data_IF_004373100788
#
_entry.id   IF_004373100788
#
_cell.length_a   1.000
_cell.length_b   1.000
_cell.length_c   1.000
_cell.angle_alpha   90.00
_cell.angle_beta   90.00
_cell.angle_gamma   90.00
#
_symmetry.space_group_name_H-M   'P 1'
#
loop_
_entity.id
_entity.type
_entity.pdbx_description
1 polymer ?
#
# COMPACT_ATOMS: atom_id res chain seq x y z
N UNK A 1 34.65 -9.78 2.35
CA UNK A 1 33.55 -8.85 1.61
C UNK A 1 33.13 -7.78 2.31
N UNK A 2 32.78 -6.59 1.62
CA UNK A 2 31.98 -5.81 2.53
C UNK A 2 30.76 -5.60 2.22
N UNK A 3 30.51 -5.50 3.84
CA UNK A 3 29.30 -5.56 4.09
C UNK A 3 28.21 -4.38 3.69
N UNK A 4 27.25 -3.94 3.36
CA UNK A 4 26.97 -3.11 2.75
C UNK A 4 25.58 -2.63 3.44
N UNK A 5 25.29 -1.55 3.91
CA UNK A 5 24.37 -1.57 4.55
C UNK A 5 23.06 -1.58 4.15
N UNK A 6 22.19 -2.62 4.07
CA UNK A 6 20.75 -2.92 3.51
C UNK A 6 19.74 -1.59 3.54
N UNK A 7 19.53 -1.52 2.02
CA UNK A 7 18.94 -0.11 1.93
C UNK A 7 17.23 -1.13 2.26
N UNK A 8 16.46 -0.29 2.28
CA UNK A 8 14.86 -0.47 2.31
C UNK A 8 14.41 -0.42 1.10
N UNK A 9 13.62 -1.24 0.58
CA UNK A 9 13.48 -1.35 -0.82
C UNK A 9 11.88 -1.09 -0.38
N UNK A 10 10.82 -0.34 -0.86
CA UNK A 10 9.35 -0.34 -1.13
C UNK A 10 9.07 -0.44 -2.35
N UNK A 11 7.77 -0.79 -2.68
CA UNK A 11 6.40 -0.28 -3.15
C UNK A 11 5.63 0.13 -3.19
N UNK A 12 5.01 1.12 -3.86
CA UNK A 12 4.31 2.33 -3.63
C UNK A 12 3.43 1.63 -4.79
N UNK A 13 1.91 0.87 -4.74
CA UNK A 13 1.04 1.02 -4.92
C UNK A 13 -0.10 1.95 -4.59
N UNK A 14 -0.04 3.13 -5.56
CA UNK A 14 -0.49 4.70 -5.18
C UNK A 14 -0.59 5.02 -6.59
N UNK A 15 -1.63 5.28 -7.32
CA UNK A 15 -3.12 5.22 -6.78
C UNK A 15 -3.35 3.06 -6.80
N UNK A 16 -3.71 2.97 -6.51
CA UNK A 16 -3.98 1.14 -6.81
C UNK A 16 -5.73 1.09 -7.62
N UNK A 17 -5.61 0.91 -8.46
CA UNK A 17 -6.56 1.05 -10.30
C UNK A 17 -7.20 -0.49 -10.58
N UNK A 18 -6.49 -1.37 -9.57
CA UNK A 18 -6.53 -2.61 -10.67
C UNK A 18 -6.39 -4.04 -9.90
N UNK A 19 -6.52 -5.01 -10.15
CA UNK A 19 -5.63 -6.07 -9.15
C UNK A 19 -4.62 -6.35 -9.58
N UNK A 20 -3.52 -6.48 -8.78
CA UNK A 20 -2.24 -6.72 -8.57
C UNK A 20 -2.29 -8.40 -9.06
N UNK A 21 -3.21 -9.20 -8.99
CA UNK A 21 -3.20 -10.33 -8.89
C UNK A 21 -2.10 -11.18 -7.81
N UNK A 22 -1.26 -12.17 -7.81
CA UNK A 22 -0.02 -12.67 -6.80
C UNK A 22 1.03 -11.94 -7.51
N UNK A 23 1.39 -11.19 -6.82
CA UNK A 23 3.02 -10.46 -6.73
C UNK A 23 3.61 -11.06 -5.62
N UNK A 24 4.61 -11.03 -6.38
CA UNK A 24 6.43 -11.22 -5.46
C UNK A 24 6.63 -10.12 -4.83
N UNK A 25 6.71 -10.49 -3.79
CA UNK A 25 7.35 -9.54 -2.99
C UNK A 25 8.88 -9.84 -1.69
N UNK A 26 9.54 -11.01 -2.56
CA UNK A 26 10.73 -11.31 -1.87
C UNK A 26 12.02 -10.40 -1.90
N UNK A 27 12.34 -9.83 -0.83
CA UNK A 27 13.11 -8.21 -0.89
C UNK A 27 12.65 -7.53 -0.53
N UNK A 28 11.30 -7.19 -0.65
CA UNK A 28 11.00 -5.65 -0.48
C UNK A 28 10.31 -5.86 0.99
N UNK A 29 10.43 -4.78 1.36
CA UNK A 29 10.49 -4.55 3.04
C UNK A 29 9.04 -3.93 2.99
N UNK A 30 8.65 -2.67 2.37
CA UNK A 30 7.75 -1.97 3.05
C UNK A 30 6.76 -1.98 1.29
N UNK A 31 5.34 -2.00 1.92
CA UNK A 31 4.26 -1.79 0.43
C UNK A 31 3.46 -1.28 0.98
N UNK A 32 3.35 0.30 -0.10
CA UNK A 32 2.34 1.18 0.63
C UNK A 32 1.01 1.21 -0.50
N UNK A 33 -0.18 1.57 0.47
CA UNK A 33 -0.93 1.36 -0.69
C UNK A 33 -1.99 2.66 -0.82
N UNK A 34 -2.46 3.10 -1.76
CA UNK A 34 -3.59 4.18 -1.63
C UNK A 34 -4.66 4.36 -2.60
N UNK A 35 -5.56 5.03 -2.35
CA UNK A 35 -6.51 4.94 -3.61
C UNK A 35 -5.83 6.86 -3.92
N UNK A 36 -6.74 6.69 -5.44
CA UNK A 36 -6.83 7.79 -5.71
C UNK A 36 -7.43 9.23 -5.42
N UNK A 37 -7.31 10.49 -4.94
CA UNK A 37 -8.03 11.54 -4.88
C UNK A 37 -8.28 12.30 -6.06
N UNK A 38 -9.10 13.15 -5.77
CA UNK A 38 -9.53 14.06 -6.59
C UNK A 38 -10.78 14.04 -7.54
N UNK A 39 -11.41 14.89 -8.45
CA UNK A 39 -11.77 15.38 -9.33
C UNK A 39 -12.16 13.86 -10.30
N UNK A 40 -11.33 13.43 -11.42
CA UNK A 40 -11.29 12.53 -11.93
C UNK A 40 -11.05 10.89 -11.12
N UNK A 41 -10.60 11.19 -9.87
CA UNK A 41 -10.58 9.33 -9.19
C UNK A 41 -11.04 8.41 -9.78
N UNK A 42 -10.52 7.14 -9.74
CA UNK A 42 -10.78 6.18 -10.15
C UNK A 42 -10.67 5.26 -8.45
N UNK A 43 -11.98 3.89 -8.87
CA UNK A 43 -12.46 3.74 -7.63
C UNK A 43 -11.42 2.78 -6.89
N UNK A 44 -11.12 2.09 -5.90
CA UNK A 44 -10.08 1.46 -5.27
C UNK A 44 -11.47 0.56 -5.13
N UNK A 45 -11.19 -0.91 -4.95
CA UNK A 45 -11.65 -2.01 -4.56
C UNK A 45 -11.24 -2.34 -3.06
N UNK A 46 -12.11 -3.04 -2.34
CA UNK A 46 -10.84 -3.58 -1.26
C UNK A 46 -10.43 -4.82 -1.26
N UNK A 47 -10.81 -5.48 -2.53
CA UNK A 47 -10.27 -6.85 -3.07
C UNK A 47 -8.89 -6.49 -3.49
N UNK A 48 -8.57 -5.25 -4.09
CA UNK A 48 -7.72 -5.29 -4.57
C UNK A 48 -6.22 -4.86 -3.50
N UNK A 49 -6.59 -4.09 -2.05
CA UNK A 49 -6.17 -4.12 -0.64
C UNK A 49 -5.74 -5.55 -0.16
N UNK A 50 -7.03 -6.59 -0.23
CA UNK A 50 -6.82 -7.59 0.55
C UNK A 50 -5.72 -8.28 -0.22
N UNK A 51 -5.56 -8.21 -1.78
CA UNK A 51 -4.25 -9.00 -2.39
C UNK A 51 -3.10 -8.64 -1.94
N UNK A 52 -2.96 -7.08 -1.75
CA UNK A 52 -1.88 -6.51 -1.39
C UNK A 52 -1.45 -6.99 -0.11
N UNK A 53 -2.09 -6.97 1.04
CA UNK A 53 -1.88 -7.24 2.40
C UNK A 53 -1.88 -8.75 2.79
N UNK A 54 -2.02 -9.38 2.18
CA UNK A 54 -2.01 -11.34 1.98
C UNK A 54 -0.82 -11.35 1.66
N UNK A 55 -0.18 -10.78 0.47
CA UNK A 55 1.00 -10.99 0.08
C UNK A 55 2.22 -10.47 1.12
N UNK A 56 1.66 -9.14 1.27
CA UNK A 56 2.43 -8.59 2.98
C UNK A 56 3.01 -9.54 4.29
N UNK A 57 1.53 -10.34 3.94
CA UNK A 57 1.49 -11.27 5.11
C UNK A 57 2.46 -12.87 5.03
N UNK A 58 2.51 -12.74 3.93
CA UNK A 58 3.12 -14.62 3.30
C UNK A 58 4.86 -14.14 3.45
N UNK A 59 5.22 -12.47 2.69
CA UNK A 59 6.53 -12.47 2.44
C UNK A 59 7.35 -11.84 3.57
N UNK A 60 6.19 -11.30 4.93
CA UNK A 60 6.90 -10.54 6.44
C UNK A 60 6.93 -9.33 5.69
N UNK A 61 6.05 -8.19 4.76
CA UNK A 61 6.84 -7.26 4.46
C UNK A 61 5.37 -5.81 4.74
N UNK A 62 6.55 -5.06 5.13
CA UNK A 62 5.57 -4.28 6.30
C UNK A 62 4.29 -3.77 5.25
N UNK A 63 3.37 -3.56 5.83
CA UNK A 63 1.93 -3.27 5.33
C UNK A 63 1.48 -1.70 5.85
N UNK A 64 1.62 -0.98 5.10
CA UNK A 64 0.93 0.79 5.01
C UNK A 64 -0.01 1.10 4.19
N UNK A 65 -1.13 1.62 4.66
CA UNK A 65 -2.37 1.96 4.03
C UNK A 65 -2.49 3.48 4.39
N UNK A 66 -1.80 3.88 3.19
CA UNK A 66 -2.09 5.62 3.23
C UNK A 66 -3.72 6.21 3.53
N UNK A 67 -4.42 5.75 2.26
CA UNK A 67 -5.64 6.56 2.65
C UNK A 67 -6.82 5.77 1.46
N UNK A 68 -8.00 5.86 1.86
CA UNK A 68 -8.88 5.17 0.23
C UNK A 68 -8.81 6.47 -0.80
N UNK A 69 -9.06 7.71 -0.67
CA UNK A 69 -9.04 8.73 -1.43
C UNK A 69 -10.61 9.12 -1.73
N UNK A 70 -11.17 9.29 -2.94
CA UNK A 70 -11.88 9.98 -3.11
C UNK A 70 -13.21 8.55 -2.69
N UNK A 71 -12.51 7.54 -3.23
CA UNK A 71 -13.76 6.22 -3.44
C UNK A 71 -13.61 5.60 -1.99
N UNK A 72 -14.75 5.52 -1.12
CA UNK A 72 -14.71 4.76 0.20
C UNK A 72 -14.94 3.11 -0.32
N UNK A 73 -14.37 2.84 1.02
CA UNK A 73 -14.62 0.91 1.10
C UNK A 73 -15.85 0.80 0.56
N UNK A 74 -16.73 1.40 0.84
CA UNK A 74 -18.18 0.91 0.57
C UNK A 74 -18.77 1.54 -1.01
N UNK A 75 -17.70 2.03 -1.54
CA UNK A 75 -17.68 2.13 -3.46
C UNK A 75 -18.33 3.60 -3.65
N UNK A 76 -18.26 4.38 -2.86
CA UNK A 76 -19.29 5.57 -2.57
C UNK A 76 -17.98 6.89 -2.98
N UNK A 77 -18.23 8.17 -3.36
CA UNK A 77 -17.79 9.10 -3.26
C UNK A 77 -17.40 9.85 -2.69
N UNK A 78 -16.82 10.60 -1.82
CA UNK A 78 -16.34 11.30 -0.70
C UNK A 78 -15.21 12.01 -0.92
N UNK A 79 -15.24 13.00 0.19
CA UNK A 79 -13.55 13.46 0.53
C UNK A 79 -13.20 12.62 0.72
N UNK A 80 -11.48 12.77 0.34
CA UNK A 80 -10.69 11.87 1.06
C UNK A 80 -10.26 11.72 2.48
N UNK A 81 -10.81 13.19 3.15
CA UNK A 81 -10.65 13.24 4.68
C UNK A 81 -11.99 12.21 5.48
N UNK A 82 -13.06 12.29 4.42
CA UNK A 82 -14.43 11.65 5.04
C UNK A 82 -14.32 9.99 4.73
N UNK A 83 -13.25 9.37 4.05
CA UNK A 83 -13.25 8.34 3.14
C UNK A 83 -12.01 7.78 4.57
N UNK A 84 -11.03 8.69 4.79
CA UNK A 84 -10.35 8.34 5.82
C UNK A 84 -8.85 7.50 5.40
N UNK A 85 -8.70 6.48 6.11
CA UNK A 85 -7.46 5.25 6.39
C UNK A 85 -7.80 4.25 6.91
N UNK A 86 -8.50 4.26 7.35
CA UNK A 86 -8.99 2.63 8.08
C UNK A 86 -9.39 1.56 7.09
N UNK A 87 -8.48 0.88 7.50
CA UNK A 87 -8.64 -0.72 6.50
C UNK A 87 -8.75 -2.09 8.01
N UNK A 88 -9.86 -2.98 7.57
CA UNK A 88 -9.93 -3.79 8.57
C UNK A 88 -9.83 -3.54 9.78
N UNK A 89 -10.72 -1.90 9.64
CA UNK A 89 -10.87 -1.53 11.27
C UNK A 89 -9.84 -1.20 12.14
N UNK A 90 -8.76 -0.65 11.22
CA UNK A 90 -7.58 -0.37 12.00
C UNK A 90 -6.69 0.74 10.90
N UNK A 91 -5.62 1.53 11.48
CA UNK A 91 -5.17 2.25 10.57
C UNK A 91 -3.79 1.36 10.34
N UNK A 92 -3.15 1.59 9.00
CA UNK A 92 -1.66 0.13 9.08
C UNK A 92 -0.74 1.50 8.88
N UNK A 93 -0.18 1.65 9.69
CA UNK A 93 1.42 2.60 9.57
C UNK A 93 2.70 1.69 9.95
N UNK A 94 2.63 0.44 9.61
CA UNK A 94 3.48 -0.07 9.62
C UNK A 94 4.92 0.39 8.86
N UNK A 95 6.25 0.16 9.38
CA UNK A 95 7.20 1.05 8.56
C UNK A 95 8.92 0.16 9.36
N UNK A 96 9.52 -0.59 7.74
CA UNK A 96 10.53 -0.79 8.06
C UNK A 96 11.87 0.08 9.36
N UNK A 97 12.67 -0.69 9.82
CA UNK A 97 13.45 0.06 10.82
C UNK A 97 14.40 -0.03 9.63
N UNK A 98 14.83 1.66 9.42
CA UNK A 98 15.99 1.39 8.34
C UNK A 98 16.35 2.60 8.72
N UNK A 99 17.92 3.07 7.80
CA UNK A 99 18.58 4.02 7.23
C UNK A 99 18.14 4.80 6.11
N UNK A 100 18.23 3.95 5.29
CA UNK A 100 17.56 4.36 3.80
C UNK A 100 16.72 3.39 3.09
N UNK A 101 15.96 4.57 2.26
CA UNK A 101 14.68 3.78 1.63
C UNK A 101 15.41 3.73 0.55
N UNK A 102 14.97 2.64 -0.28
CA UNK A 102 15.03 3.02 -1.59
C UNK A 102 13.53 2.45 -2.59
N UNK A 103 12.69 3.03 -3.29
CA UNK A 103 11.96 2.60 -3.71
C UNK A 103 12.17 1.82 -5.27
N UNK A 104 11.21 1.04 -5.18
CA UNK A 104 11.09 0.25 -6.80
C UNK A 104 9.91 0.42 -7.21
N UNK A 105 9.92 0.27 -8.28
CA UNK A 105 8.59 0.87 -9.21
C UNK A 105 7.77 -0.65 -9.57
N UNK A 106 6.30 -0.98 -9.26
CA UNK A 106 6.03 -2.22 -9.72
C UNK A 106 5.40 -2.18 -11.24
#
# INVERSE_FOLDING_TARGET
>A
MRQVPAAIRFISFEPLIGSVGDINLTNIDWAIVGGESGHAARPIKELWIDEIYEECDIYGTAFFFKQWGTWGKDNKKRSKKANGREYRGQTWDAMPSQSSLQEVYA
#
